data_IF_458945871427
#
_entry.id   IF_458945871427
#
_cell.length_a   1.000
_cell.length_b   1.000
_cell.length_c   1.000
_cell.angle_alpha   90.00
_cell.angle_beta   90.00
_cell.angle_gamma   90.00
#
_symmetry.space_group_name_H-M   'P 1'
#
loop_
_entity.id
_entity.type
_entity.pdbx_description
1 polymer ?
#
# COMPACT_ATOMS: atom_id res chain seq x y z
N UNK A 1 -25.69 -8.45 -23.91
CA UNK A 1 -25.72 -8.24 -22.47
C UNK A 1 -24.88 -7.15 -22.75
N UNK A 2 -26.13 -5.64 -21.96
CA UNK A 2 -25.32 -4.57 -21.98
C UNK A 2 -24.96 -4.20 -20.86
N UNK A 3 -23.87 -3.86 -21.21
CA UNK A 3 -22.42 -3.53 -20.02
C UNK A 3 -23.11 -2.06 -19.47
N UNK A 4 -23.99 -1.76 -18.55
CA UNK A 4 -23.99 -0.63 -17.92
C UNK A 4 -22.81 0.09 -17.70
N UNK A 5 -22.81 1.38 -18.23
CA UNK A 5 -21.28 2.00 -18.34
C UNK A 5 -21.30 2.74 -16.89
N UNK A 6 -20.46 2.24 -15.89
CA UNK A 6 -20.05 2.75 -14.97
C UNK A 6 -19.08 3.76 -14.83
N UNK A 7 -19.74 5.32 -14.82
CA UNK A 7 -19.19 6.59 -14.52
C UNK A 7 -18.30 6.80 -13.77
N UNK A 8 -17.32 6.98 -14.18
CA UNK A 8 -15.70 7.52 -12.91
C UNK A 8 -16.41 8.42 -11.96
N UNK A 9 -16.30 7.99 -10.69
CA UNK A 9 -17.26 8.59 -9.53
C UNK A 9 -16.25 9.00 -8.61
N UNK A 10 -15.25 9.96 -8.22
CA UNK A 10 -15.00 10.10 -6.78
C UNK A 10 -16.42 9.71 -5.40
N UNK A 11 -15.76 9.61 -4.53
CA UNK A 11 -16.43 9.23 -3.30
C UNK A 11 -17.55 10.59 -2.94
N UNK A 12 -17.10 11.54 -2.83
CA UNK A 12 -17.85 13.02 -2.75
C UNK A 12 -18.43 13.36 -3.33
N UNK A 13 -18.48 12.77 -4.75
CA UNK A 13 -19.15 13.16 -6.13
C UNK A 13 -18.41 14.29 -7.01
N UNK A 14 -17.10 14.97 -5.98
CA UNK A 14 -16.80 16.27 -6.86
C UNK A 14 -15.72 15.76 -7.58
N UNK A 15 -15.51 16.86 -8.62
CA UNK A 15 -14.16 17.44 -8.94
C UNK A 15 -13.70 18.20 -8.61
N UNK A 16 -11.83 18.42 -8.32
CA UNK A 16 -11.60 19.79 -7.54
C UNK A 16 -10.75 20.31 -8.76
N UNK A 17 -10.92 20.10 -9.95
CA UNK A 17 -10.48 20.88 -11.15
C UNK A 17 -9.26 20.38 -10.74
N UNK A 18 -7.79 21.73 -11.06
CA UNK A 18 -6.37 20.96 -11.23
C UNK A 18 -5.91 20.81 -9.20
N UNK A 19 -5.78 19.79 -9.04
CA UNK A 19 -5.01 19.54 -7.70
C UNK A 19 -3.68 19.57 -8.27
N UNK A 20 -2.92 19.07 -7.12
CA UNK A 20 -1.01 18.33 -7.00
C UNK A 20 -1.40 16.87 -7.05
N UNK A 21 -0.42 16.19 -7.51
CA UNK A 21 -0.62 14.79 -7.50
C UNK A 21 -0.94 13.86 -5.60
N UNK A 22 -0.01 14.65 -4.85
CA UNK A 22 0.39 14.72 -3.44
C UNK A 22 -1.43 14.82 -2.89
N UNK A 23 -1.90 15.78 -3.40
CA UNK A 23 -3.54 15.81 -2.75
C UNK A 23 -4.51 14.72 -3.14
N UNK A 24 -3.85 14.79 -4.73
CA UNK A 24 -4.87 13.60 -5.03
C UNK A 24 -4.97 12.30 -4.68
N UNK A 25 -3.54 11.61 -4.67
CA UNK A 25 -2.83 10.41 -3.55
C UNK A 25 -3.78 10.63 -2.44
N UNK A 26 -3.64 11.76 -1.44
CA UNK A 26 -4.09 12.00 0.05
C UNK A 26 -5.45 11.75 0.02
N UNK A 27 -6.22 12.41 -0.77
CA UNK A 27 -7.77 11.88 -0.93
C UNK A 27 -8.49 11.27 -1.62
N UNK A 28 -7.22 10.26 -2.36
CA UNK A 28 -7.61 9.31 -3.22
C UNK A 28 -8.80 9.48 -3.96
N UNK A 29 -8.47 10.52 -5.02
CA UNK A 29 -9.24 10.72 -6.28
C UNK A 29 -9.23 9.37 -7.65
N UNK A 30 -10.18 9.20 -7.69
CA UNK A 30 -10.71 8.04 -8.73
C UNK A 30 -9.89 8.71 -10.09
N UNK A 31 -10.81 9.82 -10.19
CA UNK A 31 -10.71 10.35 -11.40
C UNK A 31 -9.21 10.79 -11.77
N UNK A 32 -8.64 10.99 -10.84
CA UNK A 32 -6.99 11.13 -11.03
C UNK A 32 -6.26 9.97 -11.21
N UNK A 33 -6.80 9.17 -10.45
CA UNK A 33 -5.71 7.69 -10.71
C UNK A 33 -6.09 6.48 -11.88
N UNK A 34 -6.87 7.10 -12.30
CA UNK A 34 -7.52 6.81 -13.60
C UNK A 34 -6.39 7.94 -14.90
N UNK A 35 -7.07 9.27 -14.52
CA UNK A 35 -5.97 9.94 -16.09
C UNK A 35 -4.87 9.83 -15.76
N UNK A 36 -3.83 9.57 -14.25
CA UNK A 36 -2.60 8.48 -14.37
C UNK A 36 -2.34 7.46 -14.99
N UNK A 37 -3.53 6.46 -14.91
CA UNK A 37 -2.88 5.08 -15.32
C UNK A 37 -3.04 5.23 -17.21
N UNK A 38 -4.53 6.19 -17.87
CA UNK A 38 -4.15 6.45 -19.31
C UNK A 38 -2.76 6.85 -19.75
N UNK A 39 -2.58 7.89 -19.15
CA UNK A 39 -1.34 8.66 -18.99
C UNK A 39 0.11 7.77 -19.30
N UNK A 40 0.41 6.76 -18.29
CA UNK A 40 1.39 5.66 -18.52
C UNK A 40 1.04 4.25 -19.10
N UNK A 41 -0.18 3.89 -19.12
CA UNK A 41 -0.47 2.70 -19.47
C UNK A 41 -0.65 1.83 -18.63
N UNK A 42 -1.62 0.91 -18.38
CA UNK A 42 -2.34 -0.21 -17.32
C UNK A 42 -0.70 -0.64 -17.25
N UNK A 43 -0.30 -1.50 -18.54
CA UNK A 43 1.11 -1.94 -17.84
C UNK A 43 2.10 -1.43 -17.13
N UNK A 44 1.89 -0.28 -17.32
CA UNK A 44 3.30 0.03 -15.85
C UNK A 44 2.59 -0.19 -15.05
N UNK A 45 1.58 0.19 -14.76
CA UNK A 45 0.81 -0.34 -13.54
C UNK A 45 0.86 -1.80 -12.55
N UNK A 46 1.13 -2.50 -13.91
CA UNK A 46 1.08 -3.80 -13.56
C UNK A 46 2.38 -4.43 -13.27
N UNK A 47 3.54 -3.83 -14.20
CA UNK A 47 4.67 -4.29 -13.92
C UNK A 47 5.29 -3.82 -12.44
N UNK A 48 4.76 -2.50 -12.54
CA UNK A 48 5.08 -1.95 -10.82
C UNK A 48 4.38 -2.59 -9.64
N UNK A 49 3.29 -3.32 -9.86
CA UNK A 49 2.56 -4.21 -8.53
C UNK A 49 3.64 -5.80 -8.57
N UNK A 50 4.35 -5.80 -10.02
CA UNK A 50 5.22 -7.09 -9.43
C UNK A 50 6.72 -6.81 -9.26
N UNK A 51 7.11 -5.84 -9.72
CA UNK A 51 8.26 -5.47 -8.64
C UNK A 51 8.33 -5.07 -7.24
N UNK A 52 6.85 -4.77 -6.94
CA UNK A 52 6.53 -5.01 -5.34
C UNK A 52 6.19 -5.88 -4.81
N UNK A 53 6.25 -7.08 -5.48
CA UNK A 53 6.01 -8.85 -5.06
C UNK A 53 5.22 -8.91 -4.98
N UNK A 54 3.86 -8.06 -5.52
CA UNK A 54 2.21 -8.59 -5.85
C UNK A 54 2.42 -9.81 -7.04
N UNK A 55 2.11 -11.15 -7.18
CA UNK A 55 2.42 -12.10 -7.83
C UNK A 55 0.96 -12.60 -8.15
N UNK A 56 -0.15 -11.80 -7.14
CA UNK A 56 -1.48 -12.27 -7.19
C UNK A 56 -1.75 -11.71 -8.89
N UNK A 57 -2.49 -13.04 -10.10
CA UNK A 57 -2.69 -12.24 -11.35
C UNK A 57 -4.05 -10.69 -10.98
N UNK A 58 -3.24 -9.67 -11.80
CA UNK A 58 -4.28 -8.53 -11.63
C UNK A 58 -4.90 -8.28 -13.39
N UNK A 59 -6.05 -8.29 -13.14
CA UNK A 59 -6.55 -7.69 -14.99
C UNK A 59 -6.22 -6.71 -16.08
N UNK A 60 -5.83 -6.68 -16.90
CA UNK A 60 -5.17 -5.65 -17.63
C UNK A 60 -6.37 -4.50 -18.05
N UNK A 61 -6.76 -4.01 -17.04
CA UNK A 61 -7.88 -2.88 -17.46
C UNK A 61 -7.33 -1.76 -16.17
N UNK A 62 -8.08 -0.83 -16.62
CA UNK A 62 -7.88 0.16 -15.72
C UNK A 62 -8.27 0.44 -14.81
N UNK A 63 -9.62 -0.42 -14.85
CA UNK A 63 -10.27 -0.70 -13.25
C UNK A 63 -9.67 -1.10 -12.32
N UNK A 64 -8.48 -1.96 -12.95
CA UNK A 64 -7.77 -2.17 -11.96
C UNK A 64 -6.95 -1.39 -10.66
N UNK A 65 -6.76 -0.42 -11.33
CA UNK A 65 -6.19 1.28 -10.49
C UNK A 65 -6.85 1.68 -9.62
N UNK A 66 -8.00 1.52 -9.75
CA UNK A 66 -9.42 1.33 -8.73
C UNK A 66 -9.89 0.67 -7.42
N UNK A 67 -8.97 -0.31 -7.83
CA UNK A 67 -8.65 -1.66 -7.13
C UNK A 67 -10.04 -2.81 -7.60
N UNK A 68 -10.40 -2.78 -8.87
CA UNK A 68 -10.87 -4.09 -8.84
C UNK A 68 -10.78 -5.45 -8.71
N UNK A 69 -8.99 -5.56 -9.06
CA UNK A 69 -8.67 -6.73 -9.08
C UNK A 69 -8.07 -6.86 -7.83
N UNK A 70 -8.79 -8.23 -6.92
CA UNK A 70 -8.52 -8.99 -6.12
C UNK A 70 -7.10 -9.52 -5.64
N UNK A 71 -6.46 -8.96 -4.51
CA UNK A 71 -4.86 -9.02 -4.41
C UNK A 71 -4.88 -9.97 -2.99
N UNK A 72 -3.81 -11.06 -2.96
CA UNK A 72 -3.27 -12.05 -1.51
C UNK A 72 -3.27 -10.60 -0.53
N UNK A 73 -3.77 -11.03 0.42
CA UNK A 73 -3.09 -9.85 1.58
C UNK A 73 -2.30 -9.74 2.16
N UNK A 74 -1.01 -10.60 2.06
CA UNK A 74 0.55 -10.80 2.51
C UNK A 74 0.77 -10.38 1.65
N UNK A 75 0.44 -10.66 0.07
CA UNK A 75 1.75 -9.95 -0.91
C UNK A 75 1.24 -7.81 -0.67
N UNK A 76 -0.05 -7.32 -0.70
CA UNK A 76 -0.43 -6.93 -0.43
C UNK A 76 0.37 -5.80 0.62
N UNK A 77 0.55 -6.18 1.80
CA UNK A 77 0.80 -6.04 3.08
C UNK A 77 2.70 -5.85 3.18
N UNK A 78 3.07 -7.09 2.31
CA UNK A 78 4.43 -7.37 2.41
C UNK A 78 5.11 -5.57 1.13
N UNK A 79 4.37 -5.48 -0.02
CA UNK A 79 4.37 -4.43 -1.18
C UNK A 79 4.47 -3.27 -0.16
N UNK A 80 3.40 -2.67 1.18
CA UNK A 80 3.73 -1.73 1.88
C UNK A 80 4.62 -1.58 2.75
N UNK A 81 5.23 -2.74 2.90
CA UNK A 81 6.67 -2.65 3.74
C UNK A 81 7.47 -2.83 3.19
N UNK A 82 7.74 -2.72 1.97
CA UNK A 82 8.97 -2.72 0.87
C UNK A 82 8.93 -1.49 0.69
N UNK A 83 7.35 -1.08 0.06
CA UNK A 83 7.52 0.69 0.08
C UNK A 83 8.10 1.42 1.10
N UNK A 84 7.95 0.98 2.38
CA UNK A 84 8.55 1.61 3.91
C UNK A 84 9.90 1.80 4.11
N UNK A 85 10.36 0.38 3.81
CA UNK A 85 12.02 0.23 3.89
C UNK A 85 12.81 -0.13 2.95
N UNK A 86 12.25 0.28 1.72
CA UNK A 86 13.24 0.34 0.03
C UNK A 86 13.80 -1.13 0.17
N UNK A 87 13.01 -2.40 0.88
CA UNK A 87 13.96 -3.62 0.73
C UNK A 87 12.51 -4.67 0.51
N UNK A 88 12.49 -5.06 -0.62
CA UNK A 88 11.55 -5.81 -1.08
C UNK A 88 12.63 -8.02 -0.27
N UNK A 89 11.05 -8.67 0.15
CA UNK A 89 11.31 -10.22 0.55
C UNK A 89 10.30 -10.85 0.09
N UNK A 90 10.64 -11.77 0.31
CA UNK A 90 9.69 -12.76 -0.11
C UNK A 90 9.20 -12.92 1.33
N UNK A 91 7.44 -12.95 1.70
CA UNK A 91 6.46 -13.30 2.59
C UNK A 91 6.76 -15.07 2.97
N UNK A 92 7.45 -15.26 4.42
CA UNK A 92 6.93 -16.21 5.24
C UNK A 92 6.79 -16.45 6.23
N UNK A 93 6.32 -17.67 6.60
CA UNK A 93 5.25 -17.94 8.21
C UNK A 93 6.24 -18.91 8.73
N UNK A 94 6.94 -19.53 8.09
CA UNK A 94 7.76 -20.90 9.01
C UNK A 94 9.24 -20.63 8.54
N UNK A 95 10.08 -19.91 9.76
CA UNK A 95 11.58 -20.07 9.19
C UNK A 95 12.04 -21.10 9.08
N UNK A 96 12.22 -21.74 10.26
CA UNK A 96 13.23 -23.39 10.96
C UNK A 96 12.37 -24.10 11.52
N UNK A 97 12.67 -25.27 11.10
CA UNK A 97 11.99 -26.69 11.33
C UNK A 97 13.24 -27.49 11.40
N UNK A 98 12.85 -27.77 12.84
CA UNK A 98 14.13 -28.51 13.92
C UNK A 98 13.37 -29.77 13.94
N UNK A 99 13.81 -31.19 13.80
CA UNK A 99 13.69 -32.38 14.15
C UNK A 99 13.38 -32.89 15.48
N UNK A 100 12.88 -33.99 15.97
CA UNK A 100 13.06 -34.25 17.33
C UNK A 100 14.62 -35.14 17.66
N UNK A 101 15.25 -35.60 16.56
CA UNK A 101 16.51 -35.57 16.75
C UNK A 101 17.67 -34.34 16.93
N UNK A 102 16.76 -33.20 17.07
CA UNK A 102 17.95 -32.22 17.28
C UNK A 102 18.49 -31.59 15.75
N UNK A 103 18.28 -32.19 14.33
CA UNK A 103 18.59 -31.87 13.50
C UNK A 103 17.72 -31.03 12.65
N UNK A 104 18.38 -30.18 11.89
CA UNK A 104 18.00 -28.71 10.89
C UNK A 104 17.26 -29.54 9.59
N UNK A 105 15.72 -29.53 9.46
CA UNK A 105 15.33 -29.78 8.75
C UNK A 105 15.45 -28.70 7.10
N UNK A 106 14.93 -27.39 7.79
CA UNK A 106 14.77 -26.28 6.83
C UNK A 106 15.78 -25.18 7.76
N UNK A 107 15.93 -24.75 7.06
CA UNK A 107 16.56 -23.05 7.53
C UNK A 107 16.38 -22.01 6.59
N UNK A 108 15.58 -21.27 6.28
CA UNK A 108 14.88 -20.15 5.20
C UNK A 108 15.17 -18.67 5.89
N UNK A 109 16.37 -18.58 4.77
CA UNK A 109 17.24 -17.04 5.04
C UNK A 109 15.98 -16.83 4.50
N UNK A 110 15.83 -15.28 4.55
CA UNK A 110 15.28 -14.21 3.55
C UNK A 110 15.86 -14.02 2.78
N UNK A 111 14.73 -13.97 1.58
CA UNK A 111 15.54 -13.13 0.72
C UNK A 111 15.15 -11.48 0.56
N UNK A 112 16.23 -10.55 0.52
CA UNK A 112 16.37 -9.47 1.00
C UNK A 112 16.81 -8.51 -0.59
N UNK A 113 15.91 -8.25 -1.28
CA UNK A 113 16.39 -7.27 -2.43
C UNK A 113 16.04 -6.12 -2.00
N UNK A 114 16.88 -4.87 -2.63
CA UNK A 114 16.53 -3.42 -2.55
C UNK A 114 15.53 -3.46 -3.78
N UNK A 115 14.52 -2.57 -3.29
CA UNK A 115 12.89 -2.43 -4.64
C UNK A 115 13.73 -1.65 -5.90
N UNK A 116 13.43 -2.26 -6.41
CA UNK A 116 13.57 -1.83 -8.11
C UNK A 116 13.05 -0.50 -8.36
N UNK A 117 13.32 0.19 -8.39
CA UNK A 117 12.38 2.41 -8.24
C UNK A 117 14.33 3.13 -8.89
N UNK A 118 13.75 3.88 -9.79
CA UNK A 118 14.36 5.07 -10.02
C UNK A 118 14.92 5.86 -8.84
N UNK A 119 15.99 5.97 -8.62
CA UNK A 119 16.65 7.56 -7.36
C UNK A 119 15.47 8.48 -7.18
N UNK A 120 15.43 7.98 -6.06
CA UNK A 120 14.28 9.63 -5.49
C UNK A 120 12.79 9.25 -5.45
N UNK A 121 12.18 8.39 -6.58
CA UNK A 121 11.06 7.52 -6.69
C UNK A 121 10.17 7.34 -5.25
N UNK A 122 11.14 6.10 -4.83
CA UNK A 122 10.40 5.92 -3.53
C UNK A 122 10.44 6.67 -2.56
N UNK A 123 10.76 7.98 -2.16
CA UNK A 123 11.10 9.28 -1.14
C UNK A 123 9.56 9.77 -1.81
N UNK A 124 9.22 10.16 -2.48
CA UNK A 124 8.02 10.79 -3.08
C UNK A 124 6.78 9.66 -3.28
N UNK A 125 7.31 8.45 -3.48
CA UNK A 125 5.77 7.97 -2.66
C UNK A 125 5.48 7.42 -1.16
N UNK A 126 6.74 7.58 -0.60
CA UNK A 126 6.61 7.82 1.02
C UNK A 126 6.13 9.00 1.60
N UNK A 127 6.58 9.83 0.95
CA UNK A 127 5.99 11.67 1.38
C UNK A 127 4.33 11.91 0.92
N UNK A 128 4.11 11.27 -0.31
CA UNK A 128 2.74 11.30 -0.74
C UNK A 128 2.24 9.70 0.20
N UNK A 129 2.33 8.79 0.27
CA UNK A 129 1.57 8.42 1.35
C UNK A 129 1.36 8.75 2.98
N UNK A 130 2.35 9.64 3.63
CA UNK A 130 2.53 10.31 4.44
C UNK A 130 1.35 11.60 4.49
N UNK A 131 1.36 12.15 2.85
CA UNK A 131 0.43 13.11 2.78
C UNK A 131 -1.02 12.68 3.35
N UNK A 132 -1.77 10.79 3.12
CA UNK A 132 -3.07 10.41 3.21
C UNK A 132 -3.38 10.95 4.99
N UNK A 133 -2.20 10.66 5.52
CA UNK A 133 -2.77 10.91 7.34
C UNK A 133 -2.37 11.94 7.65
N UNK A 134 -1.07 13.62 6.92
CA UNK A 134 -0.64 14.84 7.38
C UNK A 134 -1.29 15.89 6.48
N UNK A 135 -1.97 15.90 5.61
CA UNK A 135 -2.86 16.58 4.74
C UNK A 135 -4.52 16.69 5.74
N UNK A 136 -4.78 17.64 5.93
CA UNK A 136 -6.08 17.98 6.66
C UNK A 136 -7.66 16.98 5.65
N UNK A 137 -7.15 17.23 4.30
CA UNK A 137 -8.23 16.07 3.23
C UNK A 137 -7.86 15.78 3.63
N UNK A 138 -7.35 14.39 4.05
CA UNK A 138 -6.44 13.08 4.08
C UNK A 138 -7.30 12.40 4.50
N UNK A 139 -7.80 11.14 3.37
CA UNK A 139 -8.57 10.23 3.84
C UNK A 139 -8.14 9.29 4.99
N UNK A 140 -6.88 9.14 5.82
CA UNK A 140 -6.55 8.89 7.19
C UNK A 140 -6.06 9.97 8.16
N UNK A 141 -6.67 11.06 7.99
CA UNK A 141 -6.26 12.18 8.85
C UNK A 141 -6.33 12.11 10.33
N UNK A 142 -7.40 10.94 10.48
CA UNK A 142 -7.67 10.92 12.41
C UNK A 142 -6.34 10.17 12.44
N UNK A 143 -5.74 9.55 11.94
CA UNK A 143 -4.38 9.28 12.43
C UNK A 143 -3.39 9.91 12.51
N UNK A 144 -3.54 11.48 12.43
CA UNK A 144 -2.54 12.62 12.80
C UNK A 144 -2.99 12.92 14.14
N UNK A 145 -2.98 11.99 14.92
CA UNK A 145 -2.76 13.20 16.68
C UNK A 145 -1.56 12.91 17.24
N UNK A 146 -1.60 13.73 18.23
CA UNK A 146 -0.32 14.13 18.57
C UNK A 146 -0.15 13.31 19.98
N UNK A 147 -1.05 12.46 19.75
CA UNK A 147 -1.24 10.60 20.91
C UNK A 147 -0.38 9.92 20.54
N UNK A 148 -0.10 9.69 19.04
CA UNK A 148 0.40 9.04 18.20
C UNK A 148 1.55 9.67 17.81
N UNK A 149 2.63 9.70 18.14
CA UNK A 149 3.99 10.28 17.80
C UNK A 149 4.96 9.76 16.54
N UNK A 150 4.21 8.50 16.26
CA UNK A 150 5.12 7.75 15.18
C UNK A 150 4.91 7.82 14.05
N UNK A 151 5.76 8.42 12.83
CA UNK A 151 4.96 8.70 11.81
C UNK A 151 4.35 7.91 11.08
N UNK A 152 2.96 7.38 10.53
CA UNK A 152 2.41 6.50 9.75
C UNK A 152 2.34 7.00 8.32
N UNK A 153 3.10 5.89 7.24
CA UNK A 153 2.53 6.45 5.60
C UNK A 153 1.56 5.15 5.84
N UNK A 154 0.57 5.34 4.73
CA UNK A 154 -0.93 4.33 4.55
C UNK A 154 -1.50 4.57 3.35
N UNK A 155 -2.60 4.31 3.08
CA UNK A 155 -3.85 4.10 2.27
C UNK A 155 -4.75 3.64 2.73
N UNK A 156 -5.98 4.20 2.50
CA UNK A 156 -7.02 3.90 2.62
C UNK A 156 -7.74 2.88 1.22
N UNK A 157 -8.19 2.00 1.83
CA UNK A 157 -9.12 0.97 0.60
C UNK A 157 -10.46 1.07 1.22
N UNK A 158 -11.61 1.62 -0.10
CA UNK A 158 -12.68 1.35 0.37
C UNK A 158 -13.58 0.62 -0.76
N UNK A 159 -14.51 -0.53 -0.66
CA UNK A 159 -14.75 -1.07 -2.00
C UNK A 159 -16.16 -0.53 -2.05
N UNK A 160 -16.87 -0.76 -3.20
CA UNK A 160 -18.14 -0.13 -3.77
C UNK A 160 -19.29 -0.72 -2.62
N UNK A 161 -19.99 0.24 -2.21
CA UNK A 161 -21.02 -0.19 -0.71
C UNK A 161 -20.77 -0.92 0.18
N UNK A 162 -19.15 -0.33 0.89
CA UNK A 162 -18.77 0.09 2.07
C UNK A 162 -18.85 -0.90 3.10
N UNK A 163 -18.68 -2.30 2.18
CA UNK A 163 -18.94 -3.69 2.37
C UNK A 163 -17.83 -3.97 3.48
N UNK A 164 -16.25 -3.01 2.99
CA UNK A 164 -15.08 -3.31 3.54
C UNK A 164 -14.51 -1.89 3.36
N UNK A 165 -14.06 -1.48 4.83
CA UNK A 165 -12.84 -0.55 5.14
C UNK A 165 -11.52 -1.10 5.52
N UNK A 166 -10.38 -0.59 4.65
CA UNK A 166 -9.37 -1.15 4.52
C UNK A 166 -8.15 0.04 5.09
N UNK A 167 -7.69 -0.27 5.86
CA UNK A 167 -5.88 0.66 6.38
C UNK A 167 -5.23 -0.06 6.04
N UNK A 168 -3.83 0.26 4.79
CA UNK A 168 -2.98 -0.38 4.86
C UNK A 168 -1.42 0.44 5.00
N UNK A 169 -1.03 0.49 5.95
CA UNK A 169 0.30 1.14 6.31
C UNK A 169 1.39 0.46 6.82
N UNK A 170 2.59 1.61 7.14
CA UNK A 170 3.82 1.21 7.76
C UNK A 170 3.92 2.23 8.86
N UNK A 171 4.27 2.10 10.10
CA UNK A 171 5.19 3.09 10.72
C UNK A 171 6.66 2.97 10.32
N UNK A 172 6.92 2.29 9.78
CA UNK A 172 8.60 2.64 9.05
C UNK A 172 8.56 3.79 8.39
N UNK A 173 9.63 5.20 8.99
CA UNK A 173 9.81 5.81 8.75
C UNK A 173 10.02 7.39 9.43
N UNK A 174 11.00 7.34 10.19
CA UNK A 174 11.58 8.84 10.85
C UNK A 174 13.06 8.95 10.39
N UNK A 175 13.62 9.45 9.83
CA UNK A 175 14.90 9.74 9.14
C UNK A 175 15.44 9.41 10.66
N UNK A 176 15.51 9.13 11.29
CA UNK A 176 17.51 8.79 11.86
C UNK A 176 17.79 7.42 11.62
N UNK A 177 18.75 6.91 10.86
CA UNK A 177 19.52 5.74 11.35
C UNK A 177 19.94 5.96 12.53
N UNK A 178 19.43 5.90 14.02
CA UNK A 178 19.96 5.26 15.14
C UNK A 178 19.70 3.64 15.03
N UNK A 179 20.88 3.09 14.39
CA UNK A 179 21.37 2.22 15.25
C UNK A 179 20.44 1.70 16.49
N UNK A 180 19.37 0.85 16.13
CA UNK A 180 19.23 0.47 17.20
C UNK A 180 19.46 -0.98 17.05
N UNK A 181 20.23 -1.41 17.70
CA UNK A 181 21.31 -2.89 17.91
C UNK A 181 20.38 -4.19 18.48
N UNK A 182 19.16 -3.77 18.48
CA UNK A 182 18.55 -4.79 18.58
C UNK A 182 17.58 -5.22 17.67
N UNK A 183 17.09 -6.37 17.37
CA UNK A 183 16.43 -6.50 16.09
C UNK A 183 15.28 -6.75 16.36
N UNK A 184 14.55 -5.66 16.80
CA UNK A 184 13.22 -5.59 17.15
C UNK A 184 12.80 -4.22 16.78
N UNK A 185 11.66 -3.66 15.77
CA UNK A 185 10.34 -3.72 15.41
C UNK A 185 10.25 -3.57 14.20
N UNK A 186 10.30 -4.04 12.91
CA UNK A 186 9.89 -3.72 11.86
C UNK A 186 8.23 -4.39 11.53
N UNK A 187 7.09 -3.27 12.09
CA UNK A 187 5.52 -3.25 11.68
C UNK A 187 4.84 -3.31 10.70
N UNK A 188 4.71 -3.70 9.69
CA UNK A 188 3.59 -3.31 8.80
C UNK A 188 2.67 -4.22 9.79
N UNK A 189 1.44 -2.90 9.45
CA UNK A 189 0.16 -3.08 10.20
C UNK A 189 -0.77 -2.81 9.32
N UNK A 190 -1.95 -3.91 9.16
CA UNK A 190 -3.41 -3.83 8.76
C UNK A 190 -3.99 -3.76 9.52
N UNK A 191 -5.08 -3.06 9.21
CA UNK A 191 -6.43 -2.53 9.63
C UNK A 191 -7.41 -2.83 9.15
N UNK A 192 -8.06 -4.22 9.39
CA UNK A 192 -9.74 -4.12 8.08
C UNK A 192 -10.42 -3.62 9.60
N UNK A 193 -10.96 -3.10 8.90
CA UNK A 193 -12.83 -2.40 9.49
C UNK A 193 -13.82 -3.32 8.62
N UNK A 194 -14.26 -3.88 9.64
CA UNK A 194 -16.02 -4.85 9.05
C UNK A 194 -16.92 -3.81 10.29
N UNK A 195 -18.06 -3.27 9.44
CA UNK A 195 -18.80 -2.28 10.00
C UNK A 195 -18.55 -0.73 10.41
N UNK A 196 -19.17 0.26 9.47
CA UNK A 196 -19.48 1.49 10.08
C UNK A 196 -21.63 1.73 9.44
N UNK A 197 -21.30 1.23 10.36
CA UNK A 197 -23.12 1.28 10.77
C UNK A 197 -23.57 1.42 12.04
N UNK A 198 -23.78 2.47 12.14
CA UNK A 198 -23.35 3.45 14.00
C UNK A 198 -24.58 1.98 14.83
#
# INVERSE_FOLDING_TARGET
MEQSTKWISNYDGQFKGVITLREALAESRNAVSIWVTEQIGIDSVLLTSRRLGIHTPLQPYVSTALGASEVNLLELANAYRAMASGILTRPYVIRKIIRDSGELAVDKEGMRLPVDFFDGSLYLIQEGLRGVVRIPSGTAHALDSGDFPIAVMGKTGTTNEFRDALFVGSTIGTLRQRTLADGSLNRCKLYRWTDISG
#
